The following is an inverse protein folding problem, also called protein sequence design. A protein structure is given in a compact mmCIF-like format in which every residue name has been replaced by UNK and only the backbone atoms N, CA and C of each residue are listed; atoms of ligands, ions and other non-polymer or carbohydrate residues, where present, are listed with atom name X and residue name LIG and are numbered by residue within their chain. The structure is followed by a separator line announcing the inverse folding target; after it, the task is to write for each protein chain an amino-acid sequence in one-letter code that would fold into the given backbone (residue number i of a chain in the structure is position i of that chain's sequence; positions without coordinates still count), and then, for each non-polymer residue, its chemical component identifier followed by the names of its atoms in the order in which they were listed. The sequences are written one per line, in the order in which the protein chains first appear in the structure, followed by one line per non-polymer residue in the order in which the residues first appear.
data_IF_574513101362
#
_entry.id   IF_574513101362
#
_cell.length_a   1.000
_cell.length_b   1.000
_cell.length_c   1.000
_cell.angle_alpha   90.00
_cell.angle_beta   90.00
_cell.angle_gamma   90.00
#
_symmetry.space_group_name_H-M   'P 1'
#
loop_
_entity.id
_entity.type
_entity.pdbx_description
1 polymer ?
#
# COMPACT_ATOMS: atom_id res chain seq x y z
N UNK A 1 -3.79 78.52 33.74
CA UNK A 1 -2.83 77.53 33.05
C UNK A 1 -3.55 76.28 33.88
N UNK A 2 -3.08 74.78 33.52
CA UNK A 2 -3.33 74.81 31.87
C UNK A 2 -4.29 73.22 31.89
N UNK A 3 -5.38 73.00 30.96
CA UNK A 3 -6.20 72.29 30.66
C UNK A 3 -5.23 70.42 30.00
N UNK A 4 -5.66 69.45 30.37
CA UNK A 4 -5.63 68.09 29.58
C UNK A 4 -6.66 67.52 29.84
N UNK A 5 -7.47 67.06 28.47
CA UNK A 5 -8.27 65.85 28.27
C UNK A 5 -7.82 64.56 27.71
N UNK A 6 -8.13 63.91 28.40
CA UNK A 6 -7.58 62.64 27.54
C UNK A 6 -9.10 62.41 26.55
N UNK A 7 -8.29 61.97 25.72
CA UNK A 7 -8.79 61.51 24.17
C UNK A 7 -8.52 60.16 23.87
N UNK A 8 -9.35 59.65 24.61
CA UNK A 8 -9.76 57.92 23.95
C UNK A 8 -9.87 57.70 22.40
N UNK A 9 -8.14 57.16 22.25
CA UNK A 9 -7.69 56.88 20.28
C UNK A 9 -8.54 56.11 20.37
N UNK A 10 -9.75 55.42 19.52
CA UNK A 10 -10.43 54.07 19.09
C UNK A 10 -9.10 53.89 17.66
N UNK A 11 -8.29 53.32 17.76
CA UNK A 11 -7.67 52.31 17.08
C UNK A 11 -8.48 51.29 16.12
N UNK A 12 -9.54 51.93 15.39
CA UNK A 12 -9.72 51.08 14.04
C UNK A 12 -8.87 50.35 13.03
N UNK A 13 -8.83 49.12 13.46
CA UNK A 13 -7.66 47.98 12.74
C UNK A 13 -8.81 47.68 11.63
N UNK A 14 -8.35 48.39 10.28
CA UNK A 14 -9.07 47.95 9.37
C UNK A 14 -7.90 47.20 8.53
N UNK A 15 -8.23 46.00 8.82
CA UNK A 15 -7.79 44.68 8.44
C UNK A 15 -8.31 44.56 6.59
N UNK A 16 -7.40 45.51 5.67
CA UNK A 16 -8.28 45.18 4.69
C UNK A 16 -7.24 43.87 4.19
N UNK A 17 -7.97 42.66 4.09
CA UNK A 17 -7.23 41.43 3.27
C UNK A 17 -7.43 41.60 1.89
N UNK A 18 -6.04 42.17 1.60
CA UNK A 18 -5.40 42.13 0.04
C UNK A 18 -5.71 40.82 -0.36
N UNK A 19 -7.11 41.37 -1.37
CA UNK A 19 -7.28 39.82 -2.38
C UNK A 19 -6.29 39.58 -3.64
N UNK A 20 -5.33 39.20 -3.25
CA UNK A 20 -4.29 38.78 -4.45
C UNK A 20 -4.92 37.49 -5.21
N UNK A 21 -5.99 37.63 -6.06
CA UNK A 21 -6.06 36.89 -7.01
C UNK A 21 -5.01 36.55 -8.46
N UNK A 22 -3.80 35.89 -7.62
CA UNK A 22 -3.11 35.65 -8.65
C UNK A 22 -3.56 34.55 -9.61
N UNK A 23 -3.49 34.62 -10.92
CA UNK A 23 -3.69 33.01 -11.49
C UNK A 23 -3.16 32.54 -11.94
N UNK A 24 -2.24 33.02 -12.05
CA UNK A 24 -0.36 32.41 -12.78
C UNK A 24 -0.13 31.36 -11.40
N UNK A 25 -0.40 31.06 -10.87
CA UNK A 25 0.00 29.52 -9.90
C UNK A 25 -0.67 28.38 -10.45
N UNK A 26 -1.79 28.27 -10.84
CA UNK A 26 -2.69 27.52 -11.44
C UNK A 26 -2.20 26.38 -12.55
N UNK A 27 -1.18 27.10 -13.50
CA UNK A 27 -0.65 26.17 -14.44
C UNK A 27 0.94 25.72 -14.20
N UNK A 28 1.37 25.81 -13.13
CA UNK A 28 2.67 25.02 -12.46
C UNK A 28 2.29 23.69 -12.10
N UNK A 29 0.95 23.19 -11.72
CA UNK A 29 0.38 22.26 -11.14
C UNK A 29 0.08 20.77 -12.73
N UNK A 30 1.14 21.26 -13.73
CA UNK A 30 1.38 19.59 -14.16
C UNK A 30 2.43 18.94 -13.35
N UNK A 31 2.41 18.81 -12.36
CA UNK A 31 3.51 18.27 -11.37
C UNK A 31 3.48 16.52 -11.73
N UNK A 32 3.94 16.43 -11.91
CA UNK A 32 3.99 14.66 -11.99
C UNK A 32 4.19 14.10 -10.83
N UNK A 33 3.00 14.19 -10.12
CA UNK A 33 3.03 13.12 -9.00
C UNK A 33 3.00 11.84 -8.45
N UNK A 34 4.70 11.42 -8.99
CA UNK A 34 4.35 9.74 -9.47
C UNK A 34 4.12 9.77 -7.26
N UNK A 35 3.44 8.68 -7.49
CA UNK A 35 3.51 7.73 -6.42
C UNK A 35 4.56 6.81 -6.05
N UNK A 36 4.77 6.31 -5.06
CA UNK A 36 4.30 6.69 -3.71
C UNK A 36 4.35 8.16 -2.98
N UNK A 37 3.46 8.45 -2.40
CA UNK A 37 3.30 10.20 -1.69
C UNK A 37 3.48 9.40 -0.30
N UNK A 38 4.53 9.94 0.66
CA UNK A 38 4.86 9.86 1.89
C UNK A 38 3.99 10.93 2.63
N UNK A 39 2.51 11.05 3.41
CA UNK A 39 2.46 12.13 4.42
C UNK A 39 1.14 11.39 5.42
N UNK A 40 1.23 12.71 6.28
CA UNK A 40 0.41 12.16 7.63
C UNK A 40 -0.79 12.77 6.79
N UNK A 41 -1.93 11.84 7.36
CA UNK A 41 -3.34 12.21 6.99
C UNK A 41 -4.51 11.93 8.37
N UNK A 42 -4.77 13.14 8.62
CA UNK A 42 -5.93 13.49 9.24
C UNK A 42 -7.76 13.14 8.86
N UNK A 43 -8.08 12.22 10.30
CA UNK A 43 -9.26 11.76 9.82
C UNK A 43 -10.47 13.19 10.59
N UNK A 44 -11.93 12.85 10.06
CA UNK A 44 -12.68 13.67 10.38
C UNK A 44 -12.48 13.87 11.71
N UNK A 45 -12.40 13.06 12.98
CA UNK A 45 -11.94 13.37 14.27
C UNK A 45 -11.12 13.74 14.33
N UNK A 46 -10.27 14.17 13.85
CA UNK A 46 -8.55 14.60 14.10
C UNK A 46 -7.65 13.62 14.42
N UNK A 47 -7.96 12.48 14.09
CA UNK A 47 -6.85 11.54 14.48
C UNK A 47 -6.10 11.48 13.39
N UNK A 48 -4.85 11.46 13.56
CA UNK A 48 -3.58 11.47 12.55
C UNK A 48 -3.40 10.26 12.31
N UNK A 49 -2.74 10.22 10.90
CA UNK A 49 -1.90 8.54 10.95
C UNK A 49 -1.07 8.87 9.55
N UNK A 50 0.85 8.52 9.53
CA UNK A 50 1.74 8.12 9.23
C UNK A 50 1.19 7.08 8.04
N UNK A 51 1.17 7.19 6.58
CA UNK A 51 0.59 6.37 5.09
C UNK A 51 1.42 7.31 3.83
N UNK A 52 1.72 5.98 3.06
CA UNK A 52 2.23 6.00 1.98
C UNK A 52 1.07 5.99 0.80
N UNK A 53 0.68 6.80 0.17
CA UNK A 53 -0.46 6.99 -0.63
C UNK A 53 0.17 6.06 -2.24
N UNK A 54 -0.35 5.20 -2.43
CA UNK A 54 0.24 4.03 -3.70
C UNK A 54 -0.84 4.56 -4.45
N UNK A 55 -2.03 4.98 -4.60
CA UNK A 55 -2.71 5.42 -5.65
C UNK A 55 -4.07 5.86 -5.22
N UNK A 56 -5.12 6.78 -5.88
CA UNK A 56 -6.22 6.89 -5.97
C UNK A 56 -7.23 6.77 -6.97
N UNK A 57 -8.50 6.32 -6.47
CA UNK A 57 -9.59 6.63 -7.46
C UNK A 57 -10.55 7.71 -7.22
N UNK A 58 -11.44 7.43 -7.60
CA UNK A 58 -12.59 8.84 -7.90
C UNK A 58 -12.91 9.31 -6.70
N UNK A 59 -13.27 8.49 -5.57
CA UNK A 59 -13.42 8.55 -4.23
C UNK A 59 -12.92 7.58 -2.66
N UNK A 60 -11.95 7.55 -3.23
CA UNK A 60 -11.15 6.72 -2.00
C UNK A 60 -9.59 7.17 -2.32
N UNK A 61 -8.36 6.68 -1.53
CA UNK A 61 -7.13 6.38 -1.51
C UNK A 61 -6.99 5.14 -1.06
N UNK A 62 -5.85 4.47 -1.79
CA UNK A 62 -4.80 3.36 -1.16
C UNK A 62 -3.45 3.82 -1.00
N UNK A 63 -3.42 3.44 0.56
CA UNK A 63 -2.40 3.97 1.31
C UNK A 63 -1.91 2.64 2.22
N UNK A 64 -0.74 2.78 2.29
CA UNK A 64 0.14 1.48 3.24
C UNK A 64 0.45 2.48 4.48
N UNK A 65 -0.13 2.16 5.57
CA UNK A 65 0.38 2.61 6.91
C UNK A 65 1.60 2.53 7.38
N UNK A 66 2.19 3.16 7.73
CA UNK A 66 4.01 3.34 7.77
C UNK A 66 3.89 2.48 9.02
N UNK A 67 2.85 2.70 9.96
CA UNK A 67 3.31 1.84 11.58
C UNK A 67 3.80 -0.04 11.31
N UNK A 68 2.55 -0.75 10.73
CA UNK A 68 2.20 -1.81 10.30
C UNK A 68 2.38 -2.10 9.13
N UNK A 69 2.89 -1.20 8.21
CA UNK A 69 2.81 -1.45 6.79
C UNK A 69 1.43 -2.74 5.71
N UNK A 70 0.29 -2.42 6.64
CA UNK A 70 -0.62 -2.92 6.05
C UNK A 70 -1.25 -1.74 4.92
N UNK A 71 -1.83 -2.26 4.02
CA UNK A 71 -2.53 -2.13 2.87
C UNK A 71 -3.98 -1.70 2.97
N UNK A 72 -4.74 -0.27 3.10
CA UNK A 72 -6.06 0.09 3.20
C UNK A 72 -6.27 1.40 1.78
N UNK A 73 -7.61 0.99 1.83
CA UNK A 73 -8.79 1.62 1.16
C UNK A 73 -9.30 2.80 1.97
N UNK A 74 -9.00 4.20 1.74
CA UNK A 74 -9.23 4.85 2.69
C UNK A 74 -10.20 5.63 2.17
N UNK A 75 -12.22 6.06 2.60
CA UNK A 75 -12.50 6.71 1.66
C UNK A 75 -12.06 8.00 2.04
N UNK A 76 -12.10 8.82 0.87
CA UNK A 76 -12.20 10.31 1.07
C UNK A 76 -12.88 11.31 1.77
N UNK A 77 -14.48 10.92 1.92
CA UNK A 77 -15.12 11.53 2.68
C UNK A 77 -14.95 11.48 4.35
N UNK A 78 -14.18 10.21 4.35
CA UNK A 78 -13.49 9.94 6.09
C UNK A 78 -12.08 10.94 6.90
N UNK A 79 -11.35 12.02 5.59
CA UNK A 79 -10.53 12.49 5.86
C UNK A 79 -11.10 14.01 6.09
N UNK A 80 -10.21 14.61 6.93
CA UNK A 80 -10.36 16.36 6.85
C UNK A 80 -10.54 16.79 5.69
N UNK A 81 -11.13 18.03 5.75
CA UNK A 81 -11.35 18.88 4.84
C UNK A 81 -9.99 19.55 3.73
N UNK A 82 -8.86 20.10 4.45
CA UNK A 82 -7.58 20.01 3.81
C UNK A 82 -6.93 18.89 3.03
N UNK A 83 -7.28 17.42 4.12
CA UNK A 83 -6.79 16.46 2.87
C UNK A 83 -7.50 15.55 2.25
N UNK A 84 -9.21 16.21 2.15
CA UNK A 84 -10.21 15.90 0.89
C UNK A 84 -9.41 16.22 -0.27
N UNK A 85 -9.14 17.90 -0.06
CA UNK A 85 -8.88 19.00 -1.19
C UNK A 85 -7.67 18.10 -1.70
N UNK A 86 -6.54 17.76 -0.86
CA UNK A 86 -5.72 17.33 -1.24
C UNK A 86 -5.39 16.10 -2.06
N UNK A 87 -6.31 15.09 -1.54
CA UNK A 87 -6.31 13.85 -2.15
C UNK A 87 -7.30 13.99 -3.47
N UNK A 88 -8.18 15.21 -3.74
CA UNK A 88 -8.64 15.51 -4.87
C UNK A 88 -7.85 16.07 -5.63
N UNK A 89 -6.75 16.52 -5.37
CA UNK A 89 -5.45 17.04 -6.43
C UNK A 89 -4.51 15.87 -6.73
N UNK A 90 -4.49 14.45 -6.10
CA UNK A 90 -3.63 13.75 -6.59
C UNK A 90 -4.34 13.04 -8.12
N UNK A 91 -3.63 12.67 -9.15
CA UNK A 91 -3.90 12.13 -10.63
C UNK A 91 -4.67 10.33 -10.14
N UNK A 92 -5.67 10.86 -10.76
CA UNK A 92 -6.60 9.29 -11.07
C UNK A 92 -5.19 8.21 -11.36
N UNK A 93 -5.36 6.86 -10.33
CA UNK A 93 -4.11 6.16 -11.19
C UNK A 93 -3.47 5.30 -10.23
N UNK A 94 -3.80 4.35 -10.10
CA UNK A 94 -2.44 3.48 -8.91
C UNK A 94 -1.22 3.08 -9.89
N UNK A 95 -0.44 3.71 -9.19
CA UNK A 95 1.29 3.49 -9.36
C UNK A 95 1.52 1.99 -9.14
N UNK A 96 1.41 0.86 -10.10
CA UNK A 96 2.06 -0.27 -9.57
C UNK A 96 1.43 -1.61 -8.99
N UNK A 97 -0.10 -0.79 -8.50
CA UNK A 97 -0.38 -2.16 -7.65
C UNK A 97 -1.71 -3.07 -8.45
N UNK A 98 -1.45 -3.88 -8.99
CA UNK A 98 -2.47 -4.79 -10.29
C UNK A 98 -3.63 -4.64 -9.07
N UNK A 99 -4.44 -3.98 -10.50
CA UNK A 99 -6.09 -3.80 -10.24
C UNK A 99 -6.43 -5.18 -10.29
N UNK A 100 -7.16 -5.79 -9.03
CA UNK A 100 -7.93 -6.37 -8.48
C UNK A 100 -9.34 -5.26 -8.09
N UNK A 101 -9.87 -4.80 -8.90
CA UNK A 101 -10.83 -4.01 -9.06
C UNK A 101 -12.02 -4.43 -9.72
N UNK A 102 -12.84 -5.54 -8.69
CA UNK A 102 -14.37 -5.68 -8.94
C UNK A 102 -14.98 -5.94 -10.66
N UNK A 103 -14.94 -7.33 -10.56
CA UNK A 103 -16.45 -7.68 -11.43
C UNK A 103 -17.21 -8.82 -11.12
N UNK A 104 -18.13 -9.10 -10.60
CA UNK A 104 -19.13 -9.63 -10.63
C UNK A 104 -19.09 -11.24 -10.49
N UNK A 105 -19.81 -11.99 -9.66
CA UNK A 105 -20.13 -12.88 -9.44
C UNK A 105 -20.41 -13.99 -10.52
N UNK A 106 -19.88 -13.93 -11.71
CA UNK A 106 -19.81 -15.59 -12.60
C UNK A 106 -18.07 -15.75 -12.92
N UNK A 107 -17.85 -15.98 -11.83
CA UNK A 107 -16.32 -16.62 -12.09
C UNK A 107 -16.85 -18.02 -12.73
N UNK A 108 -16.64 -18.53 -13.95
CA UNK A 108 -16.83 -19.48 -14.57
C UNK A 108 -15.37 -20.26 -13.58
N UNK A 109 -16.04 -21.62 -13.47
CA UNK A 109 -15.00 -22.65 -13.11
C UNK A 109 -13.20 -22.07 -13.69
N UNK A 110 -13.21 -22.38 -14.75
CA UNK A 110 -12.10 -21.82 -15.26
C UNK A 110 -11.06 -20.66 -14.79
N UNK A 111 -11.86 -20.01 -14.27
CA UNK A 111 -11.11 -18.84 -13.28
C UNK A 111 -10.60 -18.87 -11.98
N UNK A 112 -11.73 -19.81 -11.61
CA UNK A 112 -11.17 -20.52 -9.69
C UNK A 112 -10.02 -21.19 -10.06
N UNK A 113 -10.09 -22.57 -10.87
CA UNK A 113 -8.91 -23.29 -11.06
C UNK A 113 -7.48 -22.56 -11.61
N UNK A 114 -7.48 -21.52 -12.32
CA UNK A 114 -6.01 -20.79 -12.65
C UNK A 114 -5.64 -20.06 -11.75
N UNK A 115 -6.63 -19.21 -10.52
CA UNK A 115 -6.06 -18.83 -9.49
C UNK A 115 -5.43 -19.61 -8.55
N UNK A 116 -6.16 -21.34 -8.46
CA UNK A 116 -5.73 -21.54 -7.47
C UNK A 116 -4.06 -22.83 -8.10
N UNK A 117 -3.98 -22.51 -9.26
CA UNK A 117 -2.99 -22.98 -9.98
C UNK A 117 -1.75 -22.49 -9.80
N UNK A 118 -1.90 -20.93 -9.93
CA UNK A 118 -0.89 -19.63 -9.46
C UNK A 118 -0.61 -19.54 -8.35
N UNK A 119 -1.31 -19.63 -7.39
CA UNK A 119 -1.00 -20.08 -5.71
C UNK A 119 -0.20 -21.30 -5.49
N UNK A 120 -0.57 -22.23 -6.18
CA UNK A 120 -0.08 -23.61 -5.83
C UNK A 120 1.36 -23.49 -6.82
N UNK A 121 1.37 -22.71 -7.41
CA UNK A 121 2.94 -22.52 -8.38
C UNK A 121 4.02 -21.65 -7.75
N UNK A 122 3.42 -20.87 -7.40
CA UNK A 122 4.16 -19.80 -6.68
C UNK A 122 4.75 -20.68 -5.05
N UNK A 123 4.08 -21.55 -4.37
CA UNK A 123 4.04 -22.67 -3.32
C UNK A 123 5.53 -23.20 -3.63
N UNK A 124 4.63 -23.96 -4.77
CA UNK A 124 5.85 -24.50 -5.63
C UNK A 124 7.48 -24.15 -5.48
N UNK A 125 7.57 -22.73 -6.08
CA UNK A 125 8.00 -21.89 -6.46
C UNK A 125 9.05 -21.60 -4.92
N UNK A 126 8.21 -20.98 -3.91
CA UNK A 126 8.95 -20.86 -2.40
C UNK A 126 9.76 -22.08 -1.47
N UNK A 127 8.97 -23.22 -1.76
CA UNK A 127 9.77 -24.43 -1.53
C UNK A 127 10.67 -24.96 -2.16
N UNK A 128 10.65 -25.12 -3.61
CA UNK A 128 11.98 -25.13 -4.50
C UNK A 128 13.29 -24.65 -3.78
N UNK A 129 13.31 -23.17 -3.45
CA UNK A 129 13.91 -22.04 -3.09
C UNK A 129 14.46 -22.42 -1.06
N UNK A 130 13.85 -23.03 -0.56
CA UNK A 130 14.12 -23.71 0.91
C UNK A 130 14.92 -24.77 0.79
N UNK A 131 14.36 -25.84 -0.43
CA UNK A 131 14.92 -27.20 -0.69
C UNK A 131 16.54 -26.74 -1.26
N UNK A 132 16.87 -25.49 -1.69
CA UNK A 132 17.91 -25.04 -2.57
C UNK A 132 18.73 -24.63 -1.33
N UNK A 133 18.53 -24.33 -0.70
CA UNK A 133 19.14 -23.45 0.93
C UNK A 133 19.67 -24.89 1.74
N UNK A 134 18.69 -25.46 1.80
CA UNK A 134 18.72 -26.93 2.85
C UNK A 134 20.09 -27.60 2.54
N UNK A 135 20.25 -27.67 0.68
CA UNK A 135 21.16 -28.51 -0.17
C UNK A 135 22.62 -27.79 0.03
N UNK A 136 22.61 -26.91 0.06
CA UNK A 136 23.49 -25.92 0.48
C UNK A 136 24.16 -25.90 2.00
N UNK A 137 23.42 -25.97 3.18
CA UNK A 137 23.34 -26.00 4.26
C UNK A 137 23.87 -27.72 4.09
N UNK A 138 23.47 -28.13 3.59
CA UNK A 138 23.93 -30.21 3.97
C UNK A 138 25.36 -30.24 3.91
N UNK A 139 25.80 -29.54 2.58
CA UNK A 139 27.14 -29.52 2.03
C UNK A 139 28.01 -28.77 3.09
N UNK A 140 27.51 -28.60 4.26
CA UNK A 140 28.53 -28.14 5.25
C UNK A 140 28.41 -28.83 6.34
N UNK A 141 27.75 -29.97 6.31
CA UNK A 141 27.69 -30.69 7.50
C UNK A 141 28.41 -32.17 7.09
N UNK A 142 29.62 -32.81 8.25
CA UNK A 142 30.12 -33.67 7.90
C UNK A 142 29.03 -34.74 7.83
N UNK A 143 29.79 -36.33 7.46
CA UNK A 143 28.59 -37.33 7.33
C UNK A 143 28.36 -38.20 8.83
N UNK A 144 27.71 -38.64 8.66
CA UNK A 144 27.01 -39.64 10.24
C UNK A 144 26.59 -38.55 10.89
N UNK A 145 26.53 -36.76 10.65
CA UNK A 145 26.18 -36.22 11.86
C UNK A 145 24.60 -36.69 11.93
N UNK A 146 23.69 -36.42 13.23
CA UNK A 146 22.30 -35.66 13.52
C UNK A 146 21.56 -34.65 13.11
N UNK A 147 22.26 -33.75 12.51
CA UNK A 147 22.13 -32.30 12.09
C UNK A 147 22.07 -33.07 10.35
N UNK A 148 23.00 -33.42 9.81
CA UNK A 148 22.54 -34.30 8.42
C UNK A 148 21.52 -34.70 7.69
N UNK A 149 20.81 -35.85 9.36
CA UNK A 149 19.73 -36.79 8.91
C UNK A 149 18.73 -35.97 9.07
N UNK A 150 18.68 -34.82 9.67
CA UNK A 150 17.69 -33.94 9.80
C UNK A 150 17.39 -33.26 8.79
N UNK A 151 17.97 -32.88 8.36
CA UNK A 151 18.30 -31.22 6.84
C UNK A 151 18.11 -32.30 5.88
N UNK A 152 18.63 -33.94 5.66
CA UNK A 152 18.11 -34.84 4.39
C UNK A 152 16.63 -35.01 4.77
N UNK A 153 15.93 -35.31 5.62
CA UNK A 153 14.51 -35.96 6.26
C UNK A 153 14.00 -34.50 5.82
N UNK A 154 14.04 -33.16 6.13
CA UNK A 154 13.56 -32.15 5.60
C UNK A 154 13.34 -31.75 4.29
N UNK A 155 14.55 -32.42 3.60
CA UNK A 155 14.82 -32.09 1.99
C UNK A 155 13.84 -32.97 1.52
N UNK A 156 13.53 -34.38 2.06
CA UNK A 156 12.57 -35.36 1.93
C UNK A 156 11.05 -34.95 1.97
N UNK A 157 10.97 -34.38 2.86
CA UNK A 157 9.48 -33.71 3.10
C UNK A 157 9.29 -32.67 2.34
N UNK A 158 10.10 -31.75 1.89
CA UNK A 158 9.69 -30.63 1.15
C UNK A 158 9.65 -30.99 -0.57
N UNK A 159 10.15 -31.92 -0.94
CA UNK A 159 10.03 -32.77 -2.17
C UNK A 159 8.98 -33.24 -2.26
N UNK A 160 8.61 -33.97 -1.35
CA UNK A 160 7.30 -34.71 -1.68
C UNK A 160 5.96 -33.52 -1.08
N UNK A 161 6.24 -32.16 -0.85
CA UNK A 161 4.92 -31.67 -0.68
C UNK A 161 4.94 -30.91 -2.42
N UNK A 162 6.58 -30.73 -2.49
CA UNK A 162 6.47 -30.38 -3.86
C UNK A 162 5.40 -31.32 -5.39
N UNK A 163 6.06 -32.19 -5.00
CA UNK A 163 5.26 -33.48 -6.26
C UNK A 163 3.55 -33.52 -5.83
N UNK A 164 2.92 -33.36 -4.56
CA UNK A 164 2.04 -33.31 -4.17
C UNK A 164 1.14 -32.13 -4.75
N UNK A 165 1.21 -30.77 -4.67
CA UNK A 165 0.92 -29.66 -5.58
C UNK A 165 0.96 -29.88 -6.62
N UNK A 166 2.32 -30.49 -7.48
CA UNK A 166 2.07 -30.20 -9.22
C UNK A 166 0.98 -31.52 -9.60
N UNK A 167 1.02 -32.81 -8.97
CA UNK A 167 -0.23 -33.88 -9.03
C UNK A 167 -1.70 -32.99 -8.73
N UNK A 168 -1.73 -32.32 -7.59
CA UNK A 168 -2.85 -31.41 -7.39
C UNK A 168 -3.08 -30.61 -8.72
N UNK A 169 -2.12 -29.78 -9.39
CA UNK A 169 -1.86 -28.88 -10.41
C UNK A 169 -2.81 -29.52 -11.91
N UNK A 170 -1.74 -30.98 -11.88
CA UNK A 170 -2.38 -31.94 -13.20
C UNK A 170 -3.69 -32.00 -12.79
N UNK A 171 -4.34 -32.44 -12.01
CA UNK A 171 -5.51 -32.67 -11.72
C UNK A 171 -6.66 -31.82 -12.36
N UNK A 172 -6.45 -30.42 -11.69
CA UNK A 172 -7.05 -29.32 -12.08
C UNK A 172 -7.03 -28.94 -13.56
N UNK A 173 -6.20 -29.59 -13.98
CA UNK A 173 -5.98 -28.92 -15.51
C UNK A 173 -6.75 -30.24 -16.46
N UNK A 174 -7.65 -31.01 -15.45
CA UNK A 174 -7.76 -31.94 -16.73
C UNK A 174 -9.67 -32.16 -16.48
#
# INVERSE_FOLDING_TARGET
MKRTAYYLFIVSISLFLSSCDNPQLAELLGSNKRFPIKRTLTDKNGREMEASIVGRSENSLNIIRIDDRKSFVLPINRLSEEDQTFARSLPLGSSGMVSTSGNNNTLSADSRTSHTIELNNKEIENLQRQYKELNIELQRYGYGTMKRRSTERRMAELQAEIDGLRAENYRLRK
#
